data_IF_702854843929
#
_entry.id   IF_702854843929
#
_cell.length_a   1.000
_cell.length_b   1.000
_cell.length_c   1.000
_cell.angle_alpha   90.00
_cell.angle_beta   90.00
_cell.angle_gamma   90.00
#
_symmetry.space_group_name_H-M   'P 1'
#
loop_
_entity.id
_entity.type
_entity.pdbx_description
1 polymer ?
#
# COMPACT_ATOMS: atom_id res chain seq x y z
N UNK A 1 3.89 -11.20 -25.91
CA UNK A 1 2.96 -9.55 -25.93
C UNK A 1 3.15 -9.51 -24.28
N UNK A 2 4.30 -8.67 -23.59
CA UNK A 2 4.24 -8.87 -22.40
C UNK A 2 3.58 -7.69 -21.90
N UNK A 3 3.38 -7.95 -20.36
CA UNK A 3 2.30 -7.62 -19.75
C UNK A 3 1.99 -5.92 -19.36
N UNK A 4 2.99 -5.12 -19.82
CA UNK A 4 3.14 -3.69 -20.04
C UNK A 4 2.78 -3.21 -21.41
N UNK A 5 2.31 -4.11 -22.80
CA UNK A 5 1.63 -3.61 -23.50
C UNK A 5 0.27 -4.11 -23.89
N UNK A 6 -0.02 -5.02 -23.10
CA UNK A 6 -1.71 -5.40 -22.55
C UNK A 6 -2.28 -4.20 -22.23
N UNK A 7 -1.60 -3.91 -21.41
CA UNK A 7 -2.14 -2.72 -20.03
C UNK A 7 -2.30 -1.38 -20.85
N UNK A 8 -0.88 -1.22 -21.87
CA UNK A 8 -1.36 -0.15 -22.95
C UNK A 8 -2.13 0.30 -24.13
N UNK A 9 -3.08 -0.74 -24.24
CA UNK A 9 -3.76 -1.30 -24.90
C UNK A 9 -5.12 -1.12 -25.09
N UNK A 10 -5.56 -0.68 -23.89
CA UNK A 10 -6.81 -0.26 -22.79
C UNK A 10 -6.72 1.39 -22.39
N UNK A 11 -6.05 1.90 -22.84
CA UNK A 11 -6.09 3.28 -22.67
C UNK A 11 -7.13 4.41 -23.25
N UNK A 12 -8.19 3.88 -22.18
CA UNK A 12 -9.17 5.68 -22.06
C UNK A 12 -8.35 6.21 -21.39
N UNK A 13 -8.02 7.34 -21.80
CA UNK A 13 -7.49 8.68 -21.15
C UNK A 13 -8.80 9.25 -19.88
N UNK A 14 -8.53 9.16 -19.15
CA UNK A 14 -9.34 9.88 -17.55
C UNK A 14 -9.65 11.38 -18.34
N UNK A 15 -9.63 11.92 -19.29
CA UNK A 15 -9.84 13.10 -19.35
C UNK A 15 -11.35 13.89 -19.18
N UNK A 16 -12.34 12.74 -18.56
CA UNK A 16 -13.62 13.55 -17.69
C UNK A 16 -14.09 12.88 -16.21
N UNK A 17 -12.79 12.93 -15.97
CA UNK A 17 -13.47 11.75 -14.37
C UNK A 17 -13.73 13.27 -13.81
N UNK A 18 -14.66 13.13 -12.59
CA UNK A 18 -15.63 14.24 -12.17
C UNK A 18 -14.61 14.76 -10.69
N UNK A 19 -13.37 13.97 -10.39
CA UNK A 19 -12.74 14.52 -8.91
C UNK A 19 -11.10 15.42 -9.68
N UNK A 20 -10.47 15.76 -8.91
CA UNK A 20 -9.03 16.54 -9.47
C UNK A 20 -8.34 15.53 -8.44
N UNK A 21 -6.84 16.09 -9.26
CA UNK A 21 -5.60 14.86 -9.04
C UNK A 21 -5.00 14.76 -7.33
N UNK A 22 -5.91 15.77 -6.65
CA UNK A 22 -5.78 15.23 -5.18
C UNK A 22 -6.86 14.66 -5.01
N UNK A 23 -8.21 14.85 -4.85
CA UNK A 23 -9.07 13.46 -4.94
C UNK A 23 -9.10 12.55 -5.34
N UNK A 24 -7.98 12.12 -6.87
CA UNK A 24 -8.17 11.04 -6.94
C UNK A 24 -7.13 10.23 -6.09
N UNK A 25 -6.06 10.87 -6.03
CA UNK A 25 -4.76 10.43 -5.29
C UNK A 25 -5.41 10.18 -3.52
N UNK A 26 -6.49 10.66 -2.98
CA UNK A 26 -6.98 10.18 -1.88
C UNK A 26 -7.76 9.32 -1.97
N UNK A 27 -8.76 9.24 -3.18
CA UNK A 27 -9.38 8.01 -3.30
C UNK A 27 -9.00 6.49 -3.56
N UNK A 28 -7.72 6.09 -4.50
CA UNK A 28 -7.07 5.73 -4.49
C UNK A 28 -6.44 5.04 -3.57
N UNK A 29 -5.64 5.87 -2.48
CA UNK A 29 -5.17 5.79 -1.63
C UNK A 29 -6.02 4.65 -0.71
N UNK A 30 -7.05 5.37 -0.42
CA UNK A 30 -8.04 5.05 0.70
C UNK A 30 -8.83 3.18 0.16
N UNK A 31 -8.95 3.00 -1.06
CA UNK A 31 -8.92 1.76 -1.88
C UNK A 31 -8.02 0.77 -1.49
N UNK A 32 -6.80 1.04 -1.92
CA UNK A 32 -5.60 0.36 -1.31
C UNK A 32 -5.61 -0.10 -0.09
N UNK A 33 -5.35 0.86 1.08
CA UNK A 33 -5.33 0.64 1.89
C UNK A 33 -6.54 -0.44 2.58
N UNK A 34 -7.73 0.04 1.91
CA UNK A 34 -8.79 -0.79 1.94
C UNK A 34 -8.42 -2.39 1.85
N UNK A 35 -8.12 -2.58 0.90
CA UNK A 35 -7.46 -3.67 0.23
C UNK A 35 -6.29 -4.52 0.82
N UNK A 36 -5.43 -4.00 1.35
CA UNK A 36 -4.57 -4.74 2.16
C UNK A 36 -5.14 -4.76 3.66
N UNK A 37 -5.88 -3.96 3.86
CA UNK A 37 -6.29 -4.29 5.48
C UNK A 37 -7.30 -5.61 5.61
N UNK A 38 -8.20 -5.68 3.98
CA UNK A 38 -9.41 -7.31 3.96
C UNK A 38 -7.79 -8.43 3.69
N UNK A 39 -6.62 -8.14 3.48
CA UNK A 39 -5.82 -9.21 3.14
C UNK A 39 -5.44 -9.61 4.23
N UNK A 40 -4.92 -8.11 5.22
CA UNK A 40 -4.21 -8.85 6.42
C UNK A 40 -5.13 -9.63 7.45
N UNK A 41 -6.40 -9.16 7.61
CA UNK A 41 -7.70 -9.67 8.11
C UNK A 41 -7.40 -11.38 7.57
N UNK A 42 -7.61 -11.56 6.51
CA UNK A 42 -7.55 -12.89 6.00
C UNK A 42 -6.53 -13.92 6.68
N UNK A 43 -5.13 -12.97 6.80
CA UNK A 43 -3.83 -13.62 7.16
C UNK A 43 -4.26 -13.86 8.53
N UNK A 44 -4.61 -12.97 9.80
CA UNK A 44 -4.64 -13.53 11.20
C UNK A 44 -6.18 -14.22 11.21
N UNK A 45 -7.07 -14.33 9.90
CA UNK A 45 -8.05 -15.47 10.43
C UNK A 45 -7.50 -16.70 10.08
N UNK A 46 -6.82 -16.64 9.08
CA UNK A 46 -6.71 -18.67 8.30
C UNK A 46 -5.18 -18.92 8.93
N UNK A 47 -4.34 -18.58 9.29
CA UNK A 47 -2.83 -18.80 9.74
C UNK A 47 -2.42 -18.67 11.24
N UNK A 48 -1.77 -18.95 11.46
CA UNK A 48 -0.87 -18.99 12.73
C UNK A 48 0.42 -18.88 12.65
N UNK A 49 0.93 -19.23 11.75
CA UNK A 49 2.43 -19.04 11.14
C UNK A 49 2.39 -18.87 9.75
N UNK A 50 3.53 -18.09 9.37
CA UNK A 50 4.04 -17.53 7.97
C UNK A 50 4.41 -18.57 7.19
N UNK A 51 4.71 -19.96 7.86
CA UNK A 51 4.81 -20.98 6.55
C UNK A 51 3.90 -22.08 6.37
N UNK A 52 2.62 -21.73 7.06
CA UNK A 52 1.41 -22.32 6.71
C UNK A 52 0.75 -21.23 5.43
N UNK A 53 0.80 -19.81 5.03
CA UNK A 53 0.48 -18.93 4.10
C UNK A 53 0.93 -19.76 2.78
N UNK A 54 -0.11 -20.35 2.11
CA UNK A 54 0.01 -20.41 0.57
C UNK A 54 0.13 -19.39 -0.01
N UNK A 55 0.61 -19.51 -1.46
CA UNK A 55 1.44 -19.33 -2.76
C UNK A 55 0.48 -17.57 -3.13
N UNK A 56 -1.03 -18.10 -3.00
CA UNK A 56 -2.30 -17.41 -3.42
C UNK A 56 -1.81 -15.90 -2.31
N UNK A 57 -2.16 -16.58 -1.04
CA UNK A 57 -2.46 -15.08 -0.54
C UNK A 57 -0.77 -14.35 0.50
N UNK A 58 0.33 -15.40 -0.47
CA UNK A 58 1.33 -14.55 -0.57
C UNK A 58 1.74 -13.64 -1.27
N UNK A 59 1.30 -14.05 -2.16
CA UNK A 59 1.36 -12.62 -3.31
C UNK A 59 0.02 -11.82 -3.13
N UNK A 60 -0.65 -12.13 -2.86
CA UNK A 60 -1.62 -10.98 -2.39
C UNK A 60 -1.05 -10.07 -1.68
N UNK A 61 -0.51 -10.43 -0.54
CA UNK A 61 -0.02 -9.60 0.52
C UNK A 61 1.17 -8.71 -0.49
N UNK A 62 1.66 -9.52 -0.88
CA UNK A 62 2.91 -8.27 -1.60
C UNK A 62 2.49 -7.28 -2.79
N UNK A 63 1.35 -7.92 -3.58
CA UNK A 63 0.41 -6.93 -4.36
C UNK A 63 -0.49 -6.15 -4.14
N UNK A 64 -1.19 -5.41 -2.83
CA UNK A 64 -1.39 -4.72 -1.99
C UNK A 64 -1.07 -4.10 -1.61
N UNK A 65 0.20 -4.48 -0.33
CA UNK A 65 1.45 -3.79 0.01
C UNK A 65 2.15 -2.68 -1.17
N UNK A 66 2.20 -3.23 -2.21
CA UNK A 66 2.91 -2.30 -3.20
C UNK A 66 2.14 -1.55 -3.75
N UNK A 67 0.78 -1.98 -4.01
CA UNK A 67 -0.23 -0.89 -4.43
C UNK A 67 -0.51 0.12 -3.13
N UNK A 68 -0.14 -0.01 -1.99
CA UNK A 68 -0.25 1.07 -1.18
C UNK A 68 0.77 1.68 -1.38
N UNK A 69 1.91 1.08 -1.37
CA UNK A 69 3.41 1.85 -1.40
C UNK A 69 3.24 2.85 -2.75
N UNK A 70 2.97 2.24 -3.58
CA UNK A 70 2.94 3.50 -5.07
C UNK A 70 2.40 4.33 -5.15
N UNK A 71 1.11 4.35 -4.06
CA UNK A 71 0.56 5.72 -3.64
C UNK A 71 1.01 6.54 -3.12
N UNK A 72 1.27 6.15 -2.09
CA UNK A 72 2.72 6.85 -0.94
C UNK A 72 3.95 7.48 -1.72
N UNK A 73 4.38 6.86 -2.67
CA UNK A 73 5.41 7.11 -3.97
C UNK A 73 4.77 8.29 -4.95
N UNK A 74 3.40 8.08 -5.24
CA UNK A 74 2.99 9.04 -5.86
C UNK A 74 2.35 10.33 -5.12
N UNK A 75 1.92 10.24 -3.63
CA UNK A 75 2.22 11.16 -3.33
C UNK A 75 2.80 12.49 -2.99
N UNK A 76 3.97 12.12 -2.71
CA UNK A 76 5.42 12.40 -2.97
C UNK A 76 5.90 13.32 -4.09
N UNK A 77 5.72 12.60 -4.76
CA UNK A 77 5.99 13.29 -6.14
C UNK A 77 5.28 14.03 -6.27
N UNK A 78 3.88 14.30 -5.77
CA UNK A 78 2.33 15.74 -6.01
C UNK A 78 2.98 16.27 -5.15
N UNK A 79 3.92 16.69 -3.85
CA UNK A 79 4.72 17.20 -2.92
C UNK A 79 3.59 17.24 -1.96
N UNK A 80 2.93 15.97 -1.73
CA UNK A 80 1.86 16.32 -0.36
C UNK A 80 3.12 15.97 1.18
N UNK A 81 3.42 15.59 0.77
CA UNK A 81 4.62 15.55 1.77
C UNK A 81 6.18 14.84 1.42
N UNK A 82 7.27 15.12 1.86
CA UNK A 82 8.61 14.66 1.56
C UNK A 82 9.40 13.18 2.14
N UNK A 83 10.24 12.58 1.66
CA UNK A 83 10.70 11.40 2.01
C UNK A 83 11.44 11.55 3.40
N UNK A 84 11.67 12.86 3.88
CA UNK A 84 12.45 13.42 4.64
C UNK A 84 11.25 12.72 6.47
N UNK A 85 10.06 13.91 5.49
CA UNK A 85 8.79 13.93 6.58
C UNK A 85 8.27 12.11 7.05
N UNK A 86 8.12 11.90 5.89
CA UNK A 86 7.82 10.29 6.28
C UNK A 86 9.21 9.40 7.11
N UNK A 87 10.23 9.54 6.73
CA UNK A 87 11.58 8.69 7.71
C UNK A 87 11.56 8.99 9.16
N UNK A 88 11.05 10.47 9.58
CA UNK A 88 11.26 10.90 10.79
C UNK A 88 9.78 10.53 11.17
N UNK A 89 8.37 10.16 10.56
CA UNK A 89 7.47 10.22 11.31
C UNK A 89 7.44 7.90 11.71
N UNK A 90 8.52 7.64 10.78
CA UNK A 90 8.62 6.17 10.84
C UNK A 90 9.34 5.81 12.34
N UNK A 91 10.87 6.80 12.63
CA UNK A 91 11.65 6.63 13.27
C UNK A 91 10.24 7.13 14.79
N UNK A 92 9.37 8.24 14.81
CA UNK A 92 8.93 7.94 16.19
C UNK A 92 7.79 7.06 16.24
N UNK A 93 7.17 6.00 15.31
CA UNK A 93 6.41 4.82 15.29
C UNK A 93 7.17 3.95 15.54
N UNK A 94 8.74 3.42 14.97
CA UNK A 94 9.51 2.67 15.49
C UNK A 94 9.82 2.82 17.22
N UNK A 95 10.04 3.86 17.84
CA UNK A 95 9.83 4.52 19.06
C UNK A 95 9.34 4.27 20.35
N UNK A 96 7.94 4.24 19.42
CA UNK A 96 6.31 3.42 20.16
C UNK A 96 6.07 2.67 20.37
N UNK A 97 6.40 1.76 18.97
CA UNK A 97 6.46 -0.06 18.99
C UNK A 97 7.17 -0.61 19.91
N UNK A 98 8.34 -0.14 20.77
CA UNK A 98 9.48 -0.49 21.25
C UNK A 98 8.31 -0.62 22.55
N UNK A 99 7.94 0.53 23.00
CA UNK A 99 7.30 0.26 24.40
C UNK A 99 5.57 -0.13 24.29
N UNK A 100 4.97 -0.28 22.84
CA UNK A 100 3.27 -0.72 23.10
C UNK A 100 3.77 -1.78 22.13
N UNK A 101 4.64 -2.89 21.83
CA UNK A 101 4.45 -3.70 21.29
C UNK A 101 6.12 -4.70 21.11
N UNK A 102 6.11 -6.37 20.96
CA UNK A 102 6.71 -6.90 21.28
C UNK A 102 7.72 -7.30 19.76
N UNK A 103 7.29 -6.17 19.03
CA UNK A 103 7.73 -6.41 17.54
C UNK A 103 9.19 -5.41 17.17
N UNK A 104 9.41 -4.34 18.30
CA UNK A 104 11.16 -3.94 18.16
C UNK A 104 11.78 -4.25 19.82
N UNK A 105 12.61 -4.77 19.81
CA UNK A 105 12.83 -5.04 20.85
C UNK A 105 14.39 -4.43 21.26
N UNK A 106 14.88 -3.28 21.92
CA UNK A 106 16.42 -2.26 22.30
C UNK A 106 16.21 -3.18 23.74
#
# INVERSE_FOLDING_TARGET
MDFINYYNSGNIRMNNTPINTYQQLMAITAEECGELTQVCMKHIRKYSDKKEVNEKWDHKLIEETGDVLCMIELMVEHGLFTDTDLRDRIEVKRNKLKLWSSLINE
#
